data_IF_538810663308
#
_entry.id   IF_538810663308
#
_cell.length_a   1.000
_cell.length_b   1.000
_cell.length_c   1.000
_cell.angle_alpha   90.00
_cell.angle_beta   90.00
_cell.angle_gamma   90.00
#
_symmetry.space_group_name_H-M   'P 1'
#
loop_
_entity.id
_entity.type
_entity.pdbx_description
1 polymer ?
#
# COMPACT_ATOMS: atom_id res chain seq x y z
N UNK A 1 -2.05 7.43 -10.33
CA UNK A 1 -2.18 6.23 -11.37
C UNK A 1 -3.53 6.48 -12.06
N UNK A 2 -4.10 6.06 -12.91
CA UNK A 2 -5.59 6.01 -13.69
C UNK A 2 -6.11 4.52 -13.51
N UNK A 3 -6.80 4.36 -12.78
CA UNK A 3 -7.68 3.12 -13.18
C UNK A 3 -8.67 3.12 -14.45
N UNK A 4 -9.03 1.96 -15.22
CA UNK A 4 -10.13 2.04 -15.80
C UNK A 4 -11.58 2.24 -14.95
N UNK A 5 -12.64 2.84 -15.31
CA UNK A 5 -13.67 3.35 -14.51
C UNK A 5 -14.81 1.73 -14.10
N UNK A 6 -14.08 0.61 -14.78
CA UNK A 6 -14.75 -0.83 -14.53
C UNK A 6 -14.18 -1.64 -13.11
N UNK A 7 -12.98 -0.86 -12.88
CA UNK A 7 -12.04 -1.20 -11.55
C UNK A 7 -12.35 -0.07 -10.26
N UNK A 8 -12.62 -0.93 -9.26
CA UNK A 8 -13.11 -0.94 -7.90
C UNK A 8 -12.44 -1.41 -7.11
N UNK A 9 -12.54 -0.75 -5.66
CA UNK A 9 -11.77 -1.20 -4.48
C UNK A 9 -11.83 -2.99 -4.38
N UNK A 10 -12.88 -3.46 -4.74
CA UNK A 10 -13.59 -4.95 -4.82
C UNK A 10 -13.38 -5.44 -5.86
N UNK A 11 -12.67 -5.10 -6.67
CA UNK A 11 -11.51 -5.85 -8.16
C UNK A 11 -10.65 -5.02 -8.25
N UNK A 12 -9.32 -5.20 -7.34
CA UNK A 12 -8.01 -4.80 -7.85
C UNK A 12 -7.14 -5.75 -8.73
N UNK A 13 -7.96 -6.64 -9.04
CA UNK A 13 -7.08 -7.09 -10.35
C UNK A 13 -6.50 -6.91 -11.36
N UNK A 14 -5.32 -7.33 -11.41
CA UNK A 14 -4.67 -6.84 -12.62
C UNK A 14 -3.05 -6.33 -12.54
N UNK A 15 -2.27 -5.87 -13.63
CA UNK A 15 -1.44 -5.56 -13.41
C UNK A 15 -1.31 -3.82 -13.90
N UNK A 16 -0.64 -3.32 -12.83
CA UNK A 16 -0.44 -1.76 -12.85
C UNK A 16 0.82 -1.51 -12.75
N UNK A 17 1.06 -0.46 -13.77
CA UNK A 17 2.74 0.27 -14.08
C UNK A 17 2.32 1.80 -13.70
N UNK A 18 3.45 2.34 -12.73
CA UNK A 18 3.61 3.23 -12.02
C UNK A 18 3.16 4.76 -13.07
N UNK A 19 2.44 5.41 -13.02
CA UNK A 19 2.79 6.93 -14.07
C UNK A 19 3.51 7.30 -13.10
N UNK A 20 4.96 7.60 -13.20
CA UNK A 20 5.97 8.33 -13.14
C UNK A 20 5.47 10.45 -12.94
N UNK A 21 5.13 10.44 -14.44
CA UNK A 21 4.73 11.74 -14.95
C UNK A 21 3.76 12.27 -13.67
N UNK A 22 2.92 11.38 -12.78
CA UNK A 22 1.62 11.90 -11.94
C UNK A 22 1.97 11.76 -10.87
N UNK A 23 3.48 11.41 -10.35
CA UNK A 23 3.95 10.55 -9.12
C UNK A 23 4.35 11.52 -8.35
N UNK A 24 4.81 11.82 -6.86
CA UNK A 24 5.70 12.85 -6.36
C UNK A 24 6.80 12.22 -6.14
N UNK A 25 7.74 12.93 -5.64
CA UNK A 25 9.25 12.21 -5.27
C UNK A 25 8.70 11.59 -4.33
N UNK A 26 9.89 10.31 -4.00
CA UNK A 26 9.65 9.32 -2.80
C UNK A 26 10.61 9.22 -2.51
N UNK A 27 11.57 10.13 -2.10
CA UNK A 27 13.06 10.33 -1.35
C UNK A 27 12.81 10.30 0.04
N UNK A 28 12.04 11.28 0.36
CA UNK A 28 11.77 12.11 2.15
C UNK A 28 10.99 11.23 2.56
N UNK A 29 9.72 10.41 2.37
CA UNK A 29 9.24 9.34 2.53
C UNK A 29 9.77 7.97 2.68
N UNK A 30 10.72 7.33 2.11
CA UNK A 30 11.74 6.52 2.09
C UNK A 30 12.88 6.64 3.07
N UNK A 31 13.38 7.88 3.27
CA UNK A 31 14.75 8.35 3.95
C UNK A 31 14.07 8.23 5.69
N UNK A 32 12.95 8.44 5.42
CA UNK A 32 12.01 8.73 7.11
C UNK A 32 11.61 7.40 7.49
N UNK A 33 11.76 6.74 6.43
CA UNK A 33 11.61 4.89 6.74
C UNK A 33 12.61 3.82 6.97
N UNK A 34 14.17 4.76 6.76
CA UNK A 34 15.31 4.37 7.43
C UNK A 34 16.31 3.81 5.66
N UNK A 35 15.46 3.71 4.73
CA UNK A 35 15.75 3.25 3.46
C UNK A 35 17.09 3.92 3.14
N UNK A 36 17.89 2.73 2.43
CA UNK A 36 19.42 3.43 2.30
C UNK A 36 19.67 4.90 1.13
N UNK A 37 20.36 5.38 0.84
CA UNK A 37 20.32 6.45 0.60
C UNK A 37 20.58 5.85 -1.22
N UNK A 38 21.32 5.08 -1.82
CA UNK A 38 21.76 4.21 -2.66
C UNK A 38 20.61 3.44 -3.36
N UNK A 39 19.78 3.00 -2.50
CA UNK A 39 18.27 2.33 -2.75
C UNK A 39 17.13 3.15 -3.28
N UNK A 40 17.14 4.36 -2.33
CA UNK A 40 16.08 5.21 -2.81
C UNK A 40 16.39 6.36 -4.17
N UNK A 41 17.73 6.22 -4.31
CA UNK A 41 17.81 6.97 -5.90
C UNK A 41 17.12 5.73 -6.64
N UNK A 42 17.86 4.46 -6.48
CA UNK A 42 17.66 3.22 -7.47
C UNK A 42 16.28 3.37 -8.03
N UNK A 43 15.13 3.30 -6.53
CA UNK A 43 13.59 3.05 -6.91
C UNK A 43 13.40 4.55 -6.90
N UNK A 44 13.84 5.61 -7.61
CA UNK A 44 13.42 7.35 -8.02
C UNK A 44 13.83 6.61 -9.74
N UNK A 45 14.55 5.85 -10.24
CA UNK A 45 14.73 5.71 -11.20
C UNK A 45 13.86 4.41 -11.59
N UNK A 46 13.64 3.64 -11.25
CA UNK A 46 13.00 2.23 -11.79
C UNK A 46 11.58 2.32 -11.58
N UNK A 47 10.77 1.58 -12.77
CA UNK A 47 9.41 1.21 -12.90
C UNK A 47 8.95 0.27 -12.60
N UNK A 48 7.91 0.57 -11.28
CA UNK A 48 7.18 0.05 -10.48
C UNK A 48 5.90 -0.51 -11.27
N UNK A 49 5.90 -1.80 -11.39
CA UNK A 49 4.61 -2.53 -11.45
C UNK A 49 4.58 -3.60 -10.72
N UNK A 50 3.13 -3.57 -10.45
CA UNK A 50 2.29 -4.34 -9.12
C UNK A 50 1.33 -4.85 -10.04
N UNK A 51 1.44 -6.55 -9.78
CA UNK A 51 0.71 -7.35 -10.19
C UNK A 51 -0.19 -8.05 -9.01
N UNK A 52 -1.67 -7.49 -9.09
CA UNK A 52 -2.57 -8.01 -7.97
C UNK A 52 -3.40 -9.15 -8.39
N UNK A 53 -4.03 -9.84 -7.00
CA UNK A 53 -4.71 -10.68 -6.99
C UNK A 53 -5.92 -10.78 -5.82
N UNK A 54 -6.76 -10.64 -6.07
CA UNK A 54 -7.85 -10.13 -5.27
C UNK A 54 -8.62 -11.09 -5.36
N UNK A 55 -8.93 -11.97 -3.99
CA UNK A 55 -9.80 -13.22 -3.85
C UNK A 55 -10.46 -12.96 -2.48
N UNK A 56 -11.37 -13.85 -2.06
CA UNK A 56 -12.53 -14.21 -0.87
C UNK A 56 -11.63 -15.76 -1.08
N UNK A 57 -11.12 -15.78 1.01
CA UNK A 57 -10.99 -16.79 1.26
C UNK A 57 -11.46 -17.12 2.64
N UNK A 58 -12.56 -18.29 3.21
CA UNK A 58 -12.36 -18.28 4.80
C UNK A 58 -13.09 -17.10 4.71
N UNK A 59 -13.89 -16.43 4.77
CA UNK A 59 -14.55 -15.19 4.64
C UNK A 59 -14.07 -14.12 4.96
N UNK A 60 -12.85 -13.81 4.44
CA UNK A 60 -11.97 -12.58 4.35
C UNK A 60 -11.48 -12.49 3.18
N UNK A 61 -11.06 -11.32 2.77
CA UNK A 61 -11.25 -10.88 1.21
C UNK A 61 -9.13 -10.78 1.82
N UNK A 62 -8.50 -11.21 0.55
CA UNK A 62 -6.96 -11.44 0.41
C UNK A 62 -6.68 -10.50 -0.77
N UNK A 63 -5.49 -9.88 -0.68
CA UNK A 63 -5.06 -8.85 -1.66
C UNK A 63 -3.96 -9.38 -1.69
N UNK A 64 -3.51 -9.96 -2.59
CA UNK A 64 -1.88 -10.59 -2.83
C UNK A 64 -1.54 -9.67 -3.92
N UNK A 65 -0.21 -8.86 -3.44
CA UNK A 65 0.76 -8.02 -4.47
C UNK A 65 1.94 -8.51 -4.63
N UNK A 66 2.12 -8.52 -6.16
CA UNK A 66 3.51 -9.01 -6.69
C UNK A 66 3.98 -7.69 -6.94
N UNK A 67 4.96 -6.39 -6.92
CA UNK A 67 6.21 -6.04 -7.41
C UNK A 67 6.97 -6.33 -7.60
N UNK A 68 6.97 -5.69 -8.95
CA UNK A 68 8.42 -5.97 -9.96
C UNK A 68 8.92 -4.65 -10.06
N UNK A 69 10.39 -3.74 -10.04
CA UNK A 69 11.27 -2.82 -10.38
C UNK A 69 11.98 -3.04 -11.35
N UNK A 70 12.28 -2.11 -12.12
CA UNK A 70 13.63 -2.15 -13.41
C UNK A 70 14.55 -1.84 -12.83
N UNK A 71 15.54 -1.97 -13.59
CA UNK A 71 17.14 -1.44 -12.72
C UNK A 71 18.02 -2.39 -11.91
N UNK A 72 17.40 -3.79 -11.51
CA UNK A 72 18.11 -4.37 -10.60
C UNK A 72 17.34 -4.11 -8.79
N UNK A 73 16.67 -3.32 -9.07
CA UNK A 73 16.22 -3.09 -8.00
C UNK A 73 14.65 -4.49 -7.41
N UNK A 74 15.56 -5.72 -6.59
CA UNK A 74 14.76 -6.68 -5.65
C UNK A 74 13.25 -6.36 -5.86
N UNK A 75 12.49 -6.63 -6.55
CA UNK A 75 11.09 -6.98 -6.09
C UNK A 75 10.36 -7.31 -4.85
N UNK A 76 9.04 -7.12 -4.71
CA UNK A 76 8.68 -7.40 -2.89
C UNK A 76 7.10 -7.72 -3.36
N UNK A 77 6.74 -8.45 -2.29
CA UNK A 77 5.66 -9.33 -2.34
C UNK A 77 5.15 -9.10 -1.26
N UNK A 78 3.74 -7.81 -0.84
CA UNK A 78 3.14 -7.75 0.10
C UNK A 78 1.32 -8.79 -0.14
N UNK A 79 0.91 -9.49 1.31
CA UNK A 79 0.43 -10.81 1.16
C UNK A 79 -0.68 -10.06 2.62
N UNK A 80 -1.68 -9.66 2.09
CA UNK A 80 -2.70 -8.65 2.86
C UNK A 80 -4.11 -9.71 3.15
N UNK A 81 -4.50 -10.21 4.31
CA UNK A 81 -5.52 -10.60 4.74
C UNK A 81 -6.85 -9.49 5.48
N UNK A 82 -7.86 -9.21 5.04
CA UNK A 82 -8.51 -8.36 5.45
C UNK A 82 -9.07 -8.43 6.83
N UNK A 83 -8.42 -8.90 7.84
CA UNK A 83 -9.24 -9.51 9.14
C UNK A 83 -8.56 -8.99 10.27
N UNK A 84 -7.55 -7.50 10.47
CA UNK A 84 -7.01 -6.88 11.31
C UNK A 84 -6.02 -7.15 12.34
N UNK A 85 -5.69 -8.32 11.23
CA UNK A 85 -4.48 -9.15 12.44
C UNK A 85 -2.73 -9.28 11.66
N UNK A 86 -2.51 -8.71 12.54
CA UNK A 86 -0.60 -8.76 12.45
C UNK A 86 -0.16 -9.85 11.84
N UNK A 87 0.42 -9.66 11.21
CA UNK A 87 1.67 -10.37 10.23
C UNK A 87 2.89 -10.02 9.96
N UNK A 88 4.16 -10.95 10.64
CA UNK A 88 5.15 -10.42 10.18
C UNK A 88 5.63 -10.21 8.57
N UNK A 89 6.43 -9.79 7.80
CA UNK A 89 6.71 -9.58 6.29
C UNK A 89 8.29 -8.89 6.37
N UNK A 90 9.09 -9.77 5.36
CA UNK A 90 10.75 -9.52 5.71
C UNK A 90 10.64 -8.87 4.00
N UNK A 91 11.12 -8.27 3.42
CA UNK A 91 11.97 -7.32 2.55
C UNK A 91 13.22 -6.79 2.62
N UNK A 92 13.92 -6.62 1.34
CA UNK A 92 15.13 -5.80 1.50
C UNK A 92 15.05 -4.10 1.08
N UNK A 93 13.73 -3.72 0.85
CA UNK A 93 13.46 -2.16 1.27
C UNK A 93 13.27 -1.75 2.43
N UNK A 94 12.48 -2.51 3.13
CA UNK A 94 12.09 -2.16 4.40
C UNK A 94 12.60 -2.99 5.80
N UNK A 95 13.03 -3.91 5.77
CA UNK A 95 13.76 -4.56 6.71
C UNK A 95 12.34 -5.64 7.23
N UNK A 96 12.44 -5.43 8.22
CA UNK A 96 11.52 -6.32 9.05
C UNK A 96 10.40 -5.58 9.42
N UNK A 97 9.28 -6.03 9.07
CA UNK A 97 7.88 -5.26 9.41
C UNK A 97 6.96 -6.10 9.97
N UNK A 98 6.05 -5.41 10.68
CA UNK A 98 4.54 -6.51 11.27
C UNK A 98 3.16 -5.31 10.62
N UNK A 99 2.38 -6.21 9.94
CA UNK A 99 1.52 -5.32 8.87
C UNK A 99 0.11 -5.79 9.16
N UNK A 100 -0.96 -5.13 9.37
CA UNK A 100 -2.31 -5.56 9.48
C UNK A 100 -3.04 -4.76 8.41
N UNK A 101 -4.24 -5.41 8.13
CA UNK A 101 -5.25 -4.58 6.63
C UNK A 101 -6.77 -4.69 7.42
N UNK A 102 -7.71 -3.86 6.61
CA UNK A 102 -9.30 -4.54 6.99
C UNK A 102 -9.70 -3.18 5.93
N UNK A 103 -11.07 -4.01 6.20
CA UNK A 103 -12.18 -2.67 5.55
C UNK A 103 -12.49 -2.21 6.61
N UNK A 104 -12.89 -0.76 6.00
CA UNK A 104 -13.01 0.17 7.14
C UNK A 104 -13.65 1.63 6.34
N UNK A 105 -14.60 1.77 7.28
CA UNK A 105 -15.50 3.32 6.61
C UNK A 105 -14.92 4.50 6.87
N UNK A 106 -15.05 5.45 6.65
CA UNK A 106 -14.26 7.27 6.97
C UNK A 106 -14.98 7.58 8.02
N UNK A 107 -16.21 6.89 8.54
CA UNK A 107 -16.86 7.22 9.91
C UNK A 107 -16.27 6.85 10.84
N UNK A 108 -15.43 5.39 11.32
CA UNK A 108 -15.00 4.45 11.87
C UNK A 108 -13.52 4.37 12.44
N UNK A 109 -13.02 5.74 10.97
CA UNK A 109 -11.75 6.07 11.45
C UNK A 109 -12.03 7.37 12.94
N UNK A 110 -10.36 7.09 13.72
CA UNK A 110 -10.12 7.76 14.96
C UNK A 110 -10.22 9.11 14.37
N UNK A 111 -10.68 10.22 14.99
CA UNK A 111 -11.10 11.39 14.99
C UNK A 111 -9.83 11.90 15.09
N UNK A 112 -8.95 12.69 13.78
CA UNK A 112 -7.88 12.68 14.07
C UNK A 112 -7.55 13.57 12.47
N UNK A 113 -6.68 14.05 12.49
CA UNK A 113 -6.48 14.99 11.03
C UNK A 113 -6.51 14.71 9.77
N UNK A 114 -6.22 12.35 9.99
CA UNK A 114 -6.41 12.05 8.65
C UNK A 114 -7.80 11.68 7.88
N UNK A 115 -8.43 11.44 9.38
CA UNK A 115 -9.84 11.53 9.25
C UNK A 115 -10.71 13.13 8.59
N UNK A 116 -10.30 14.08 8.99
CA UNK A 116 -10.65 15.24 8.48
C UNK A 116 -10.21 15.13 7.00
N UNK A 117 -9.13 14.97 6.85
CA UNK A 117 -8.71 14.90 5.03
C UNK A 117 -9.00 14.11 4.40
N UNK A 118 -9.46 13.04 4.83
CA UNK A 118 -10.60 11.31 3.90
C UNK A 118 -11.77 11.50 3.88
N UNK A 119 -12.39 12.71 4.69
CA UNK A 119 -13.70 12.73 4.60
C UNK A 119 -14.10 13.69 3.63
N UNK A 120 -13.22 14.39 2.58
CA UNK A 120 -13.84 15.58 1.40
C UNK A 120 -12.68 15.07 0.23
N UNK A 121 -13.43 14.91 -0.94
CA UNK A 121 -12.94 14.75 -2.22
C UNK A 121 -12.84 13.13 -2.50
N UNK A 122 -13.11 12.04 -1.73
CA UNK A 122 -12.70 10.87 -2.09
C UNK A 122 -14.07 10.25 -3.23
N UNK A 123 -13.78 9.33 -4.02
CA UNK A 123 -14.60 8.61 -4.55
C UNK A 123 -15.45 7.59 -3.64
N UNK A 124 -16.15 7.37 -3.61
CA UNK A 124 -17.20 6.76 -2.59
C UNK A 124 -17.13 5.65 -2.56
N UNK A 125 -16.17 4.80 -3.56
CA UNK A 125 -15.86 3.79 -3.70
C UNK A 125 -17.02 2.26 -4.23
N UNK A 126 -18.60 2.91 -4.69
CA UNK A 126 -19.65 2.61 -4.33
C UNK A 126 -20.27 2.52 -3.42
N UNK A 127 -19.65 1.65 -1.99
CA UNK A 127 -19.85 1.46 -1.00
C UNK A 127 -19.59 2.43 0.10
N UNK A 128 -18.12 3.26 0.09
CA UNK A 128 -18.34 3.98 1.04
C UNK A 128 -17.25 3.00 2.15
N UNK A 129 -16.63 2.18 1.52
CA UNK A 129 -15.75 1.14 2.18
C UNK A 129 -14.40 1.20 1.52
N UNK A 130 -13.31 1.13 2.63
CA UNK A 130 -11.96 1.79 2.05
C UNK A 130 -10.50 0.59 3.09
N UNK A 131 -9.59 0.59 2.17
CA UNK A 131 -8.81 -0.29 2.33
C UNK A 131 -7.59 0.34 3.38
N UNK A 132 -7.82 -0.11 4.98
CA UNK A 132 -7.17 0.44 5.69
C UNK A 132 -5.82 -0.35 5.99
N UNK A 133 -4.92 0.02 5.78
CA UNK A 133 -3.11 -1.10 6.04
C UNK A 133 -2.69 -0.15 7.50
N UNK A 134 -1.94 -0.72 8.27
CA UNK A 134 -1.03 -0.33 9.54
C UNK A 134 -0.12 -0.90 9.31
N UNK A 135 1.23 -0.27 9.66
CA UNK A 135 2.68 -1.11 9.89
C UNK A 135 3.36 -0.45 10.31
N UNK A 136 4.10 -1.09 11.10
CA UNK A 136 5.29 -1.07 12.32
C UNK A 136 6.64 -1.67 12.05
N UNK A 137 7.20 -1.14 11.83
CA UNK A 137 8.86 -1.27 11.68
C UNK A 137 9.28 -2.08 12.37
N UNK A 138 9.90 -3.39 12.90
CA UNK A 138 10.92 -3.59 13.87
C UNK A 138 12.32 -3.53 13.95
N UNK A 139 12.17 -2.82 15.21
CA UNK A 139 13.59 -2.05 15.42
C UNK A 139 13.63 -0.58 14.34
N UNK A 140 12.84 -0.19 13.48
CA UNK A 140 12.98 0.85 12.13
C UNK A 140 12.61 2.11 13.16
N UNK A 141 11.98 1.85 13.76
CA UNK A 141 11.15 3.35 14.93
C UNK A 141 10.28 4.09 13.96
N UNK A 142 9.85 3.14 12.94
CA UNK A 142 8.75 4.21 12.04
C UNK A 142 7.46 3.07 11.73
N UNK A 143 6.01 3.82 12.02
CA UNK A 143 4.98 3.08 11.32
C UNK A 143 4.42 3.92 10.71
N UNK A 144 3.13 3.05 9.63
CA UNK A 144 2.93 3.81 8.54
C UNK A 144 1.03 3.47 8.44
N UNK A 145 0.34 4.32 8.61
CA UNK A 145 -0.95 4.56 8.46
C UNK A 145 -2.05 4.74 7.21
N UNK A 146 -1.91 3.72 6.30
CA UNK A 146 -2.75 4.33 4.97
C UNK A 146 -3.81 3.39 4.79
N UNK A 147 -4.99 4.73 4.47
CA UNK A 147 -6.38 4.35 3.89
C UNK A 147 -5.96 4.68 2.27
N UNK A 148 -6.68 3.67 1.36
CA UNK A 148 -6.91 3.49 0.23
C UNK A 148 -8.32 3.31 -0.55
#
# INVERSE_FOLDING_TARGET
MAAPPSKTLKDLNGKWVMNKTLSDDTDAILAMQNVSWFLRKAIAFATITLSITEYTKDGSTHIDISQTATGGVKGTTELRTLDWTFRDHKDGIFGEVKGKSRWVKVEDLEDDDDKKWLSHGWDDGGEGEHVQSYVESVGGGWTANQVS
#
